data_IF_503423026918
#
_entry.id   IF_503423026918
#
_cell.length_a   1.000
_cell.length_b   1.000
_cell.length_c   1.000
_cell.angle_alpha   90.00
_cell.angle_beta   90.00
_cell.angle_gamma   90.00
#
_symmetry.space_group_name_H-M   'P 1'
#
loop_
_entity.id
_entity.type
_entity.pdbx_description
1 polymer ?
#
# COMPACT_ATOMS: atom_id res chain seq x y z
N UNK A 1 -25.26 -33.13 79.04
CA UNK A 1 -24.93 -32.11 78.43
C UNK A 1 -24.62 -31.43 77.27
N UNK A 2 -25.63 -31.52 76.35
CA UNK A 2 -26.70 -30.49 75.71
C UNK A 2 -26.02 -30.97 74.23
N UNK A 3 -27.04 -31.62 73.35
CA UNK A 3 -27.03 -31.80 71.58
C UNK A 3 -27.41 -30.33 71.49
N UNK A 4 -26.50 -29.75 70.12
CA UNK A 4 -26.81 -29.12 69.40
C UNK A 4 -27.07 -29.23 68.16
N UNK A 5 -28.32 -29.83 67.60
CA UNK A 5 -28.99 -30.00 66.14
C UNK A 5 -28.59 -29.40 65.36
N UNK A 6 -28.01 -30.01 64.33
CA UNK A 6 -27.57 -29.82 62.64
C UNK A 6 -29.04 -30.13 61.93
N UNK A 7 -29.39 -28.34 61.80
CA UNK A 7 -30.60 -28.65 60.70
C UNK A 7 -29.92 -28.33 59.71
N UNK A 8 -30.48 -29.15 58.54
CA UNK A 8 -30.32 -29.18 57.38
C UNK A 8 -31.17 -28.22 56.07
N UNK A 9 -30.13 -27.22 56.19
CA UNK A 9 -30.88 -26.13 55.23
C UNK A 9 -30.75 -26.80 53.33
N UNK A 10 -32.28 -26.30 53.39
CA UNK A 10 -32.84 -26.97 52.27
C UNK A 10 -32.00 -26.39 50.96
N UNK A 11 -31.86 -26.86 50.04
CA UNK A 11 -31.50 -26.85 48.89
C UNK A 11 -32.68 -25.94 48.17
N UNK A 12 -32.43 -24.30 47.85
CA UNK A 12 -33.23 -24.07 46.87
C UNK A 12 -33.71 -24.80 45.53
N UNK A 13 -34.47 -24.86 45.17
CA UNK A 13 -34.30 -25.51 44.05
C UNK A 13 -34.59 -24.71 42.76
N UNK A 14 -33.61 -23.77 41.88
CA UNK A 14 -33.05 -22.87 40.75
C UNK A 14 -34.66 -23.16 40.11
N UNK A 15 -35.37 -22.48 39.75
CA UNK A 15 -36.24 -21.94 38.93
C UNK A 15 -35.98 -21.74 37.68
N UNK A 16 -34.59 -22.14 36.89
CA UNK A 16 -34.49 -21.59 35.84
C UNK A 16 -35.00 -23.07 34.76
N UNK A 17 -36.30 -22.72 34.23
CA UNK A 17 -36.88 -23.23 33.32
C UNK A 17 -36.11 -22.93 32.05
N UNK A 18 -35.04 -23.41 31.50
CA UNK A 18 -34.38 -23.53 30.28
C UNK A 18 -35.17 -23.22 29.19
N UNK A 19 -35.45 -22.05 28.56
CA UNK A 19 -36.63 -21.63 27.06
C UNK A 19 -35.75 -22.97 26.54
N UNK A 20 -37.27 -23.68 26.20
CA UNK A 20 -37.61 -24.63 25.11
C UNK A 20 -36.28 -23.93 23.27
N UNK A 21 -36.02 -24.96 22.67
CA UNK A 21 -35.17 -24.58 21.41
C UNK A 21 -35.92 -23.86 20.83
N UNK A 22 -36.18 -22.54 19.88
CA UNK A 22 -35.96 -22.21 19.42
C UNK A 22 -35.86 -22.85 17.51
N UNK A 23 -36.95 -22.97 16.43
CA UNK A 23 -36.41 -23.53 15.68
C UNK A 23 -35.05 -23.05 15.09
N UNK A 24 -34.07 -23.39 14.58
CA UNK A 24 -33.26 -22.99 13.55
C UNK A 24 -33.38 -21.70 12.85
N UNK A 25 -34.65 -22.50 11.82
CA UNK A 25 -34.67 -21.53 10.97
C UNK A 25 -35.40 -19.81 11.63
N UNK A 26 -35.67 -19.94 12.79
CA UNK A 26 -36.11 -18.21 13.29
C UNK A 26 -34.85 -17.65 13.76
N UNK A 27 -33.77 -18.34 14.25
CA UNK A 27 -32.78 -18.31 14.62
C UNK A 27 -31.86 -17.38 13.57
N UNK A 28 -31.35 -17.54 12.87
CA UNK A 28 -30.84 -17.26 11.44
C UNK A 28 -31.35 -15.90 10.67
N UNK A 29 -32.96 -15.97 10.89
CA UNK A 29 -33.36 -14.84 10.02
C UNK A 29 -33.26 -13.36 11.07
N UNK A 30 -32.95 -14.16 12.50
CA UNK A 30 -32.96 -12.89 13.48
C UNK A 30 -31.20 -12.47 13.96
N UNK A 31 -30.41 -13.43 13.49
CA UNK A 31 -29.02 -12.62 13.78
C UNK A 31 -28.99 -12.04 12.21
N UNK A 32 -29.40 -12.36 10.80
CA UNK A 32 -28.45 -11.42 9.31
C UNK A 32 -29.65 -10.32 9.47
N UNK A 33 -30.69 -9.86 11.02
CA UNK A 33 -31.14 -8.59 10.43
C UNK A 33 -30.61 -7.72 11.81
N UNK A 34 -29.68 -8.29 13.04
CA UNK A 34 -29.52 -8.23 14.38
C UNK A 34 -27.72 -7.33 13.88
N UNK A 35 -27.61 -7.88 12.83
CA UNK A 35 -25.72 -7.55 12.05
C UNK A 35 -26.05 -5.81 11.59
N UNK A 36 -25.19 -5.33 12.25
CA UNK A 36 -25.20 -3.46 11.39
C UNK A 36 -24.91 -4.03 10.39
N UNK A 37 -25.78 -3.38 9.85
CA UNK A 37 -25.40 -2.78 8.20
C UNK A 37 -24.01 -2.27 8.12
N UNK A 38 -23.12 -2.75 7.42
CA UNK A 38 -21.80 -1.79 7.77
C UNK A 38 -22.14 -0.70 6.33
N UNK A 39 -21.50 0.77 7.42
CA UNK A 39 -21.84 1.84 6.99
C UNK A 39 -20.18 2.38 6.17
N UNK A 40 -19.85 2.54 5.52
CA UNK A 40 -19.04 3.21 4.61
C UNK A 40 -18.11 3.73 5.65
N UNK A 41 -18.28 4.05 6.98
CA UNK A 41 -17.46 4.68 8.12
C UNK A 41 -17.14 3.43 9.34
N UNK A 42 -17.98 2.48 8.61
CA UNK A 42 -17.24 1.13 9.63
C UNK A 42 -15.92 1.28 9.53
N UNK A 43 -14.55 1.16 10.31
CA UNK A 43 -13.44 0.28 10.44
C UNK A 43 -13.38 -0.76 9.95
N UNK A 44 -14.16 -2.03 10.12
CA UNK A 44 -13.68 -3.18 9.63
C UNK A 44 -14.35 -3.45 8.16
N UNK A 45 -15.03 -1.99 7.71
CA UNK A 45 -15.66 -2.07 5.97
C UNK A 45 -14.27 -1.71 5.29
N UNK A 46 -13.62 -0.51 5.74
CA UNK A 46 -12.27 0.14 5.24
C UNK A 46 -11.06 -0.78 5.28
N UNK A 47 -11.07 -1.46 6.45
CA UNK A 47 -10.04 -2.50 6.65
C UNK A 47 -10.20 -3.50 6.06
N UNK A 48 -11.39 -4.20 5.04
CA UNK A 48 -11.91 -5.17 4.27
C UNK A 48 -11.26 -4.44 3.11
N UNK A 49 -11.66 -3.39 2.54
CA UNK A 49 -11.67 -2.69 1.34
C UNK A 49 -10.42 -2.30 1.09
N UNK A 50 -9.42 -2.24 2.21
CA UNK A 50 -7.93 -1.67 2.07
C UNK A 50 -7.07 -3.22 2.09
N UNK A 51 -7.49 -4.41 2.28
CA UNK A 51 -6.62 -5.43 1.91
C UNK A 51 -7.29 -6.01 0.51
N UNK A 52 -8.65 -5.65 -0.03
CA UNK A 52 -9.11 -5.77 -1.58
C UNK A 52 -8.17 -4.85 -2.45
N UNK A 53 -7.90 -3.95 -1.81
CA UNK A 53 -7.17 -2.48 -2.50
C UNK A 53 -5.43 -3.70 -2.73
N UNK A 54 -4.77 -3.74 -1.40
CA UNK A 54 -3.48 -4.04 -1.26
C UNK A 54 -3.38 -5.47 -2.11
N UNK A 55 -4.49 -6.57 -1.99
CA UNK A 55 -4.31 -7.69 -3.13
C UNK A 55 -4.17 -7.66 -4.44
N UNK A 56 -4.96 -5.89 -4.93
CA UNK A 56 -5.26 -5.92 -6.58
C UNK A 56 -3.92 -5.18 -7.14
N UNK A 57 -3.37 -4.52 -5.68
CA UNK A 57 -2.21 -3.75 -6.01
C UNK A 57 -1.08 -4.72 -5.91
N UNK A 58 -1.08 -5.85 -6.04
CA UNK A 58 -0.07 -6.83 -6.22
C UNK A 58 1.00 -6.72 -7.56
N UNK A 59 2.17 -5.37 -6.85
CA UNK A 59 3.14 -5.84 -7.34
C UNK A 59 3.88 -7.26 -7.11
N UNK A 60 4.93 -7.81 -7.49
CA UNK A 60 5.19 -9.05 -6.63
C UNK A 60 5.76 -8.71 -5.83
N UNK A 61 5.79 -9.01 -4.16
CA UNK A 61 6.32 -8.55 -2.88
C UNK A 61 7.46 -9.45 -2.84
N UNK A 62 7.75 -10.54 -3.65
CA UNK A 62 9.58 -11.24 -3.74
C UNK A 62 10.33 -10.04 -4.52
N UNK A 63 10.16 -9.36 -4.96
CA UNK A 63 11.39 -8.13 -5.50
C UNK A 63 11.84 -7.26 -4.34
N UNK A 64 11.11 -6.96 -3.15
CA UNK A 64 11.31 -6.24 -2.55
C UNK A 64 12.68 -6.05 -1.83
N UNK A 65 14.00 -6.91 -2.48
CA UNK A 65 15.53 -6.42 -2.69
C UNK A 65 16.07 -5.20 -2.78
N UNK A 66 15.21 -4.42 -4.10
CA UNK A 66 15.76 -3.45 -4.44
C UNK A 66 14.83 -2.44 -4.60
N UNK A 67 14.94 -1.21 -3.86
CA UNK A 67 14.29 -0.08 -3.99
C UNK A 67 14.22 0.79 -5.16
N UNK A 68 15.20 0.54 -6.00
CA UNK A 68 15.22 1.46 -7.38
C UNK A 68 14.60 0.50 -8.72
N UNK A 69 13.80 -0.93 -7.99
CA UNK A 69 12.90 -1.54 -9.21
C UNK A 69 12.55 -1.02 -9.63
N UNK A 70 12.11 -1.08 -11.11
CA UNK A 70 11.22 -0.30 -12.25
C UNK A 70 10.96 -1.37 -12.95
N UNK A 71 9.56 -1.68 -13.31
CA UNK A 71 9.13 -3.09 -14.10
C UNK A 71 9.10 -2.11 -15.32
N UNK A 72 9.97 -2.41 -16.23
CA UNK A 72 10.29 -2.34 -17.69
C UNK A 72 9.01 -2.13 -18.46
N UNK A 73 7.85 -2.80 -18.32
CA UNK A 73 6.94 -3.44 -19.09
C UNK A 73 5.63 -2.11 -19.11
N UNK A 74 5.89 -1.43 -18.50
CA UNK A 74 5.33 -0.37 -17.73
C UNK A 74 5.77 0.83 -18.35
N UNK A 75 6.76 0.52 -18.46
CA UNK A 75 7.45 2.07 -18.78
C UNK A 75 6.91 2.36 -20.93
N UNK A 76 6.45 3.71 -20.46
CA UNK A 76 6.16 4.19 -22.09
C UNK A 76 6.56 4.01 -23.36
N UNK A 77 6.70 3.48 -24.37
CA UNK A 77 7.45 3.12 -25.14
C UNK A 77 8.14 4.49 -25.81
N UNK A 78 8.97 4.21 -26.28
CA UNK A 78 9.92 6.02 -26.31
C UNK A 78 10.37 6.55 -25.35
N UNK A 79 10.39 6.31 -24.21
CA UNK A 79 10.93 6.74 -23.11
C UNK A 79 11.82 6.12 -22.16
N UNK A 80 12.94 6.32 -22.02
CA UNK A 80 13.47 6.11 -21.03
C UNK A 80 13.82 6.28 -19.28
N UNK A 81 13.99 5.55 -18.26
CA UNK A 81 13.85 5.95 -17.34
C UNK A 81 15.01 5.72 -16.29
N UNK A 82 15.44 7.03 -15.60
CA UNK A 82 16.27 6.13 -15.04
C UNK A 82 16.75 7.13 -13.59
N UNK A 83 16.77 6.83 -12.72
CA UNK A 83 17.30 7.26 -11.18
C UNK A 83 17.97 8.61 -11.49
N UNK A 84 17.81 9.54 -10.85
CA UNK A 84 18.95 11.00 -10.59
C UNK A 84 18.75 11.79 -8.99
N UNK A 85 20.25 11.81 -8.77
CA UNK A 85 19.89 12.54 -7.64
C UNK A 85 18.95 13.51 -7.44
N UNK A 86 18.37 13.83 -6.37
CA UNK A 86 17.22 15.08 -5.91
C UNK A 86 17.81 15.14 -4.50
N UNK A 87 17.99 14.40 -3.56
CA UNK A 87 19.40 15.58 -2.54
C UNK A 87 20.00 14.76 -1.62
N UNK A 88 21.03 15.33 -1.12
CA UNK A 88 22.21 14.71 -0.49
C UNK A 88 22.14 14.59 1.22
N UNK A 89 22.29 13.66 1.83
CA UNK A 89 21.86 13.79 2.98
C UNK A 89 20.33 15.11 3.10
N UNK A 90 19.46 14.61 2.98
CA UNK A 90 18.14 15.48 2.80
C UNK A 90 18.24 16.93 2.42
N UNK A 91 19.30 17.33 2.19
CA UNK A 91 19.44 18.68 1.53
C UNK A 91 19.20 18.82 -0.51
N UNK A 92 18.22 19.19 -0.84
CA UNK A 92 18.07 19.28 -2.34
C UNK A 92 18.82 19.96 -2.98
N UNK A 93 19.49 19.75 -4.17
CA UNK A 93 20.44 20.51 -4.93
C UNK A 93 19.20 20.78 -6.54
N UNK A 94 19.11 22.27 -6.44
CA UNK A 94 18.31 22.63 -7.17
C UNK A 94 18.83 22.93 -8.57
N UNK A 95 20.47 23.36 -8.29
CA UNK A 95 21.44 23.67 -9.33
C UNK A 95 21.40 22.02 -10.47
N UNK A 96 22.20 20.86 -9.43
CA UNK A 96 21.56 19.87 -11.01
C UNK A 96 20.56 19.91 -11.20
N UNK A 97 19.17 20.21 -10.46
CA UNK A 97 17.85 19.73 -11.00
C UNK A 97 17.34 20.42 -12.21
N UNK A 98 18.53 21.84 -12.42
CA UNK A 98 17.92 22.41 -13.46
C UNK A 98 19.20 22.28 -14.70
N UNK A 99 20.05 21.39 -14.42
CA UNK A 99 20.76 20.77 -15.43
C UNK A 99 20.42 19.57 -15.94
N UNK A 100 19.69 18.68 -15.21
CA UNK A 100 18.87 17.48 -15.29
C UNK A 100 17.62 18.62 -16.35
N UNK A 101 17.09 19.27 -16.01
CA UNK A 101 15.75 19.47 -16.94
C UNK A 101 15.97 20.80 -18.33
N UNK A 102 17.36 21.28 -18.64
CA UNK A 102 17.88 21.60 -19.49
C UNK A 102 18.43 20.37 -20.29
N UNK A 103 18.67 19.03 -19.88
CA UNK A 103 19.11 17.84 -20.03
C UNK A 103 17.77 17.05 -20.79
N UNK A 104 16.67 17.55 -20.72
CA UNK A 104 15.65 16.54 -21.02
C UNK A 104 14.89 16.02 -20.55
N UNK A 105 15.76 16.06 -18.99
CA UNK A 105 15.04 15.10 -17.60
C UNK A 105 13.86 15.76 -17.11
N UNK A 106 12.56 14.99 -17.45
CA UNK A 106 11.44 15.69 -16.20
C UNK A 106 10.89 14.40 -15.64
N UNK A 107 10.55 14.85 -14.38
CA UNK A 107 10.26 13.40 -13.50
C UNK A 107 8.70 13.12 -13.69
N UNK A 108 8.94 11.37 -13.39
CA UNK A 108 7.41 10.90 -13.93
C UNK A 108 6.68 11.24 -12.87
N UNK A 109 5.44 11.26 -13.55
CA UNK A 109 4.59 11.60 -12.39
C UNK A 109 3.78 10.05 -11.75
N UNK A 110 3.43 10.40 -10.19
CA UNK A 110 3.36 9.18 -9.46
C UNK A 110 2.11 8.44 -9.89
N UNK A 111 1.59 9.66 -10.44
CA UNK A 111 -0.51 8.86 -10.99
C UNK A 111 -0.08 7.72 -11.59
N UNK A 112 0.89 7.42 -12.70
CA UNK A 112 0.96 6.69 -13.86
C UNK A 112 1.35 5.41 -13.36
N UNK A 113 2.42 5.56 -12.32
CA UNK A 113 3.07 4.36 -11.54
C UNK A 113 2.69 4.15 -9.97
N UNK A 114 1.07 4.12 -9.48
CA UNK A 114 1.01 3.90 -8.30
C UNK A 114 0.98 2.90 -7.46
N UNK A 115 1.38 1.59 -8.35
CA UNK A 115 2.18 0.71 -7.59
C UNK A 115 3.46 0.64 -6.77
N UNK A 116 4.46 2.07 -7.18
CA UNK A 116 5.58 2.14 -6.17
C UNK A 116 5.05 3.35 -5.22
N UNK A 117 4.11 3.19 -5.24
CA UNK A 117 3.79 4.69 -4.14
C UNK A 117 3.19 4.04 -2.97
N UNK A 118 3.77 4.75 -1.82
CA UNK A 118 2.66 4.40 -0.45
C UNK A 118 1.06 4.22 -0.62
N UNK A 119 0.53 3.73 -0.47
CA UNK A 119 -1.12 3.88 -0.58
C UNK A 119 -1.72 4.86 -0.07
N UNK A 120 -2.61 5.44 -0.16
CA UNK A 120 -2.94 6.82 0.07
C UNK A 120 -2.52 8.38 -0.14
N UNK A 121 -1.27 8.32 -0.17
CA UNK A 121 -0.21 9.02 -0.20
C UNK A 121 -0.24 10.10 -1.53
N UNK A 122 -0.47 11.23 -1.57
CA UNK A 122 -0.80 12.39 -2.58
C UNK A 122 0.67 12.76 -3.11
N UNK A 123 1.54 12.22 -3.40
CA UNK A 123 2.70 12.43 -3.88
C UNK A 123 2.69 12.91 -4.93
N UNK A 124 3.45 13.66 -5.71
CA UNK A 124 3.15 14.09 -7.59
C UNK A 124 4.24 13.33 -8.48
N UNK A 125 5.21 12.96 -7.66
CA UNK A 125 6.56 12.73 -7.77
C UNK A 125 7.18 11.21 -7.25
N UNK A 126 7.81 10.09 -7.67
CA UNK A 126 8.48 9.25 -7.33
C UNK A 126 10.15 9.19 -6.68
N UNK A 127 10.31 9.17 -5.39
CA UNK A 127 11.29 9.81 -4.41
C UNK A 127 11.36 8.75 -4.07
N UNK A 128 12.76 8.12 -3.88
CA UNK A 128 13.50 6.65 -3.27
C UNK A 128 14.77 7.22 -2.67
N UNK A 129 14.74 7.29 -1.11
CA UNK A 129 16.57 7.66 -0.55
C UNK A 129 17.23 8.52 -1.22
N UNK A 130 16.49 9.67 -1.45
CA UNK A 130 17.09 10.80 -1.99
C UNK A 130 17.19 11.10 -3.34
N UNK A 131 16.80 9.94 -3.80
CA UNK A 131 16.93 9.63 -5.81
C UNK A 131 15.48 9.78 -6.05
N UNK A 132 15.28 10.73 -7.19
CA UNK A 132 14.10 10.75 -8.29
C UNK A 132 14.17 10.17 -9.81
N UNK A 133 13.00 9.48 -9.49
CA UNK A 133 12.51 8.77 -11.08
C UNK A 133 12.14 9.72 -11.77
N UNK A 134 13.38 9.83 -13.27
CA UNK A 134 12.94 10.84 -14.29
C UNK A 134 12.94 9.83 -15.67
N UNK A 135 12.23 10.42 -16.47
CA UNK A 135 11.89 10.32 -17.92
C UNK A 135 12.66 11.07 -18.76
N UNK A 136 13.05 10.85 -19.79
CA UNK A 136 13.88 11.33 -21.36
C UNK A 136 13.81 10.77 -22.00
N UNK A 137 13.03 11.20 -23.70
CA UNK A 137 13.27 10.56 -24.60
C UNK A 137 14.39 9.81 -25.24
N UNK A 138 14.05 8.51 -25.46
CA UNK A 138 15.59 7.18 -25.89
C UNK A 138 15.83 7.84 -26.90
N UNK A 139 15.07 8.75 -28.37
CA UNK A 139 15.93 9.03 -29.06
C UNK A 139 17.24 9.95 -28.30
N UNK A 140 17.02 11.46 -27.66
CA UNK A 140 17.78 11.93 -26.77
C UNK A 140 18.75 11.46 -26.22
N UNK A 141 18.37 9.55 -25.76
CA UNK A 141 19.45 9.44 -24.56
C UNK A 141 20.39 8.66 -25.79
N UNK A 142 19.85 8.19 -26.94
CA UNK A 142 20.85 7.58 -27.80
C UNK A 142 21.88 8.49 -28.61
N UNK A 143 21.22 9.57 -29.15
CA UNK A 143 22.19 11.20 -29.45
C UNK A 143 23.38 11.07 -29.07
N UNK A 144 22.89 11.39 -27.03
CA UNK A 144 24.13 11.58 -26.72
C UNK A 144 24.90 10.43 -26.53
N UNK A 145 24.83 9.30 -25.94
CA UNK A 145 25.85 7.91 -26.42
C UNK A 145 26.39 7.57 -27.71
N UNK A 146 25.68 8.56 -28.96
CA UNK A 146 26.22 8.69 -30.25
C UNK A 146 27.34 9.38 -29.83
N UNK A 147 27.04 10.98 -29.47
CA UNK A 147 28.19 11.82 -29.41
C UNK A 147 29.37 11.49 -28.37
N UNK A 148 28.99 10.92 -27.39
CA UNK A 148 29.68 10.66 -25.90
C UNK A 148 31.48 9.37 -26.97
N UNK A 149 30.33 7.95 -28.08
CA UNK A 149 31.65 7.51 -28.36
C UNK A 149 31.96 8.13 -29.29
N UNK A 150 31.40 9.15 -30.23
CA UNK A 150 32.52 9.68 -31.26
C UNK A 150 33.56 10.97 -30.62
N UNK A 151 33.49 11.41 -29.56
CA UNK A 151 34.16 11.96 -28.90
C UNK A 151 35.59 11.51 -28.06
N UNK A 152 35.37 10.02 -27.52
CA UNK A 152 35.56 9.20 -26.90
C UNK A 152 36.87 8.56 -27.98
N UNK A 153 36.18 8.62 -29.51
CA UNK A 153 37.01 7.69 -30.74
C UNK A 153 38.37 9.08 -31.77
N UNK A 154 38.09 10.25 -30.56
CA UNK A 154 39.15 11.57 -30.85
C UNK A 154 40.02 11.95 -30.21
N UNK A 155 40.30 10.76 -29.30
CA UNK A 155 41.01 11.24 -27.87
C UNK A 155 42.57 10.37 -28.06
#
# INVERSE_FOLDING_TARGET
MENLSNKPRGRAASLFKKPSASSPAVEAVIEDDLRPKMRDDDPRARAAQRAKELRSHHGDMADGTDDFYVDTDRIPDGWTYEWKRHSTYGVEDPAYQIQLARAGWTAVPASRHAEMMPYGTGHEVILRKGMILMECPTEIIEERRADEQIGRAHV
#
